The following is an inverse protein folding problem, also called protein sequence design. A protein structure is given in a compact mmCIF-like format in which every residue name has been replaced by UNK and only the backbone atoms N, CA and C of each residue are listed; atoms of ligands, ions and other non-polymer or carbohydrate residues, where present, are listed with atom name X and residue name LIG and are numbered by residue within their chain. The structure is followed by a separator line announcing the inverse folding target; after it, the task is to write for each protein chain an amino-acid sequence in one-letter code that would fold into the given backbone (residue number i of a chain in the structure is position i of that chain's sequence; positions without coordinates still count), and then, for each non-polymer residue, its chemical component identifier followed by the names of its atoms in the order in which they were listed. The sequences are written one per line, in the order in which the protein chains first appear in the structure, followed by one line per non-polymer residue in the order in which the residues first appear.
data_IF_351056598665
#
_entry.id   IF_351056598665
#
_cell.length_a   1.000
_cell.length_b   1.000
_cell.length_c   1.000
_cell.angle_alpha   90.00
_cell.angle_beta   90.00
_cell.angle_gamma   90.00
#
_symmetry.space_group_name_H-M   'P 1'
#
loop_
_entity.id
_entity.type
_entity.pdbx_description
1 polymer ?
#
# COMPACT_ATOMS: atom_id res chain seq x y z
N UNK A 1 -10.35 -7.05 -8.57
CA UNK A 1 -9.26 -6.72 -8.21
C UNK A 1 -9.21 -7.60 -6.99
N UNK A 2 -8.00 -8.43 -7.13
CA UNK A 2 -8.29 -9.74 -6.22
C UNK A 2 -6.78 -9.95 -5.33
N UNK A 3 -5.61 -8.80 -5.35
CA UNK A 3 -4.76 -8.18 -4.34
C UNK A 3 -4.06 -7.26 -4.61
N UNK A 4 -4.21 -6.31 -3.75
CA UNK A 4 -3.33 -5.51 -3.07
C UNK A 4 -1.70 -5.57 -2.33
N UNK A 5 -1.04 -5.42 -3.10
CA UNK A 5 0.57 -5.31 -2.54
C UNK A 5 0.81 -4.06 -1.41
N UNK A 6 0.95 -4.05 -0.14
CA UNK A 6 1.20 -2.77 0.39
C UNK A 6 3.10 -2.97 0.67
N UNK A 7 3.79 -2.04 -0.33
CA UNK A 7 5.22 -2.49 -0.52
C UNK A 7 5.74 -1.59 0.70
N UNK A 8 6.29 -2.07 1.71
CA UNK A 8 6.45 -1.39 3.17
C UNK A 8 5.13 -1.63 3.82
N UNK A 9 5.72 -1.44 5.27
CA UNK A 9 4.16 -1.57 6.36
C UNK A 9 4.13 -0.95 7.61
N UNK A 10 4.61 0.45 7.25
CA UNK A 10 4.81 1.68 7.83
C UNK A 10 3.54 2.32 8.16
N UNK A 11 3.38 3.12 9.30
CA UNK A 11 2.28 3.97 9.49
C UNK A 11 0.97 4.08 8.49
N UNK A 12 1.32 4.96 7.63
CA UNK A 12 0.62 4.95 6.45
C UNK A 12 0.42 4.02 5.72
N UNK A 13 0.57 2.60 5.57
CA UNK A 13 0.13 1.30 5.08
C UNK A 13 -0.68 0.61 5.90
N UNK A 14 -0.41 0.64 7.55
CA UNK A 14 -0.86 0.26 8.56
C UNK A 14 -2.36 0.94 8.49
N UNK A 15 -2.72 1.87 8.87
CA UNK A 15 -3.85 2.91 8.51
C UNK A 15 -4.72 2.58 7.48
N UNK A 16 -4.25 2.60 6.37
CA UNK A 16 -5.00 2.21 5.13
C UNK A 16 -5.46 0.40 4.81
N UNK A 17 -4.75 -0.42 5.66
CA UNK A 17 -5.35 -1.48 5.62
C UNK A 17 -6.35 -1.54 6.68
N UNK A 18 -5.99 -0.84 7.63
CA UNK A 18 -6.99 -1.37 8.81
C UNK A 18 -8.66 -0.61 8.22
N UNK A 19 -8.39 0.71 7.64
CA UNK A 19 -9.55 1.15 7.12
C UNK A 19 -10.25 0.29 5.64
N UNK A 20 -9.03 -0.19 4.78
CA UNK A 20 -9.46 -1.01 3.86
C UNK A 20 -10.20 -2.20 3.99
N UNK A 21 -9.54 -2.95 5.00
CA UNK A 21 -10.13 -4.22 5.77
C UNK A 21 -11.39 -4.12 6.03
N UNK A 22 -12.03 -2.63 7.32
CA UNK A 22 -12.76 -2.05 7.64
C UNK A 22 -14.09 -2.09 6.65
N UNK A 23 -14.06 -1.62 5.54
CA UNK A 23 -14.75 -1.39 4.10
C UNK A 23 -15.04 -2.69 3.94
N UNK A 24 -14.06 -3.51 3.23
CA UNK A 24 -13.60 -4.59 2.64
C UNK A 24 -13.37 -5.98 3.01
N UNK A 25 -13.58 -6.52 3.87
CA UNK A 25 -12.92 -7.81 5.05
C UNK A 25 -12.36 -8.88 3.99
N UNK A 26 -13.07 -8.86 2.87
CA UNK A 26 -12.16 -9.82 2.08
C UNK A 26 -11.56 -9.64 1.08
N UNK A 27 -11.05 -8.48 1.11
CA UNK A 27 -9.83 -8.01 0.49
C UNK A 27 -8.54 -8.18 1.12
N UNK A 28 -7.94 -9.09 -0.13
CA UNK A 28 -6.54 -9.67 0.22
C UNK A 28 -5.61 -8.83 -0.01
N UNK A 29 -5.01 -8.61 1.30
CA UNK A 29 -3.17 -7.78 1.07
C UNK A 29 -2.12 -8.48 0.79
N UNK A 30 -1.18 -7.79 0.44
CA UNK A 30 0.41 -8.64 0.33
C UNK A 30 0.83 -7.61 1.07
N UNK A 31 1.65 -8.01 2.13
CA UNK A 31 2.39 -7.05 2.96
C UNK A 31 3.74 -7.48 2.51
N UNK A 32 4.55 -6.09 1.56
CA UNK A 32 6.33 -7.10 1.28
C UNK A 32 6.61 -5.89 2.28
N UNK A 33 7.77 -6.50 3.38
CA UNK A 33 9.00 -5.56 3.74
C UNK A 33 10.30 -5.57 3.41
N UNK A 34 10.97 -4.61 3.56
CA UNK A 34 11.95 -4.40 3.09
C UNK A 34 13.12 -5.39 4.23
N UNK A 35 12.36 -5.30 5.40
CA UNK A 35 13.41 -6.20 6.67
C UNK A 35 12.65 -7.24 7.21
N UNK A 36 13.08 -8.29 8.51
CA UNK A 36 12.03 -9.03 8.75
C UNK A 36 11.01 -8.67 9.65
N UNK A 37 9.53 -9.52 9.37
CA UNK A 37 8.90 -9.12 9.98
C UNK A 37 8.52 -9.39 11.20
N UNK A 38 8.18 -8.86 12.28
CA UNK A 38 7.92 -9.28 13.50
C UNK A 38 6.85 -10.90 13.36
N UNK A 39 6.99 -11.86 14.39
CA UNK A 39 5.98 -12.70 13.95
C UNK A 39 4.36 -12.92 14.65
N UNK A 40 4.13 -12.00 15.28
CA UNK A 40 3.01 -11.19 15.78
C UNK A 40 1.96 -10.59 14.58
N UNK A 41 2.74 -10.01 13.94
CA UNK A 41 2.11 -8.99 12.41
C UNK A 41 1.75 -10.46 11.77
N UNK A 42 2.98 -11.50 11.13
CA UNK A 42 2.73 -12.20 10.64
C UNK A 42 1.44 -13.24 10.65
N UNK A 43 1.50 -13.35 12.36
CA UNK A 43 0.01 -14.46 12.33
C UNK A 43 -0.99 -13.28 12.36
N UNK A 44 -1.20 -12.51 12.54
CA UNK A 44 -2.14 -11.34 12.54
C UNK A 44 -2.57 -11.21 10.85
N UNK A 45 -1.82 -11.39 10.03
CA UNK A 45 -1.79 -10.41 9.05
C UNK A 45 -2.36 -12.49 8.05
N UNK A 46 -2.40 -13.84 8.88
CA UNK A 46 -2.27 -15.00 8.27
C UNK A 46 -3.72 -15.25 8.79
N UNK A 47 -3.98 -14.87 9.86
CA UNK A 47 -5.54 -14.85 10.39
C UNK A 47 -6.42 -14.37 9.84
N UNK A 48 -5.98 -13.11 8.93
CA UNK A 48 -6.93 -12.53 8.15
C UNK A 48 -6.52 -12.85 6.38
N UNK A 49 -5.98 -14.04 6.52
CA UNK A 49 -6.07 -14.66 4.81
C UNK A 49 -4.90 -13.44 3.77
N UNK A 50 -3.83 -12.82 4.68
CA UNK A 50 -3.53 -11.81 4.16
C UNK A 50 -1.78 -12.62 3.71
N UNK A 51 -1.52 -12.03 2.57
CA UNK A 51 0.05 -12.85 2.16
C UNK A 51 1.37 -11.72 3.23
N UNK A 52 2.35 -12.06 3.23
CA UNK A 52 3.79 -11.31 3.65
C UNK A 52 4.99 -12.34 2.84
N UNK A 53 5.86 -11.17 2.86
CA UNK A 53 7.06 -11.62 2.55
C UNK A 53 7.92 -10.98 3.09
N UNK A 54 9.53 -11.10 3.00
CA UNK A 54 10.82 -10.29 3.79
C UNK A 54 11.44 -9.83 2.18
N UNK A 55 12.44 -8.81 2.48
CA UNK A 55 12.85 -9.00 1.49
C UNK A 55 12.86 -8.25 -0.01
N UNK A 56 11.30 -7.33 -0.45
CA UNK A 56 10.84 -6.98 -1.53
C UNK A 56 10.97 -7.74 -2.72
N UNK A 57 10.73 -9.46 -2.70
CA UNK A 57 10.98 -10.31 -4.26
C UNK A 57 9.83 -10.01 -4.65
N UNK A 58 10.16 -10.54 -6.03
CA UNK A 58 9.22 -10.34 -7.65
C UNK A 58 7.77 -11.07 -7.25
N UNK A 59 7.29 -11.57 -5.96
CA UNK A 59 6.18 -11.83 -5.39
C UNK A 59 5.31 -10.97 -5.86
N UNK A 60 5.41 -10.11 -5.43
CA UNK A 60 5.12 -8.54 -5.70
C UNK A 60 4.32 -8.17 -7.07
N UNK A 61 4.75 -8.91 -7.75
CA UNK A 61 4.21 -8.66 -9.79
C UNK A 61 3.26 -9.83 -9.57
N UNK A 62 2.59 -10.37 -8.57
CA UNK A 62 1.33 -11.44 -8.55
C UNK A 62 0.39 -10.37 -8.27
N UNK A 63 0.30 -8.69 -8.08
CA UNK A 63 -0.74 -8.23 -7.29
C UNK A 63 -1.44 -7.66 -8.29
N UNK A 64 -2.87 -6.89 -7.92
CA UNK A 64 -3.09 -6.11 -9.39
C UNK A 64 -2.66 -4.33 -8.96
N UNK A 65 -2.50 -3.99 -8.06
CA UNK A 65 -2.12 -3.00 -7.24
C UNK A 65 -0.71 -2.88 -6.07
N UNK A 66 0.28 -1.97 -6.19
CA UNK A 66 1.20 -1.90 -5.35
C UNK A 66 0.73 -0.43 -4.84
N UNK A 67 0.63 -0.38 -3.39
CA UNK A 67 0.60 0.68 -2.57
C UNK A 67 2.18 0.79 -1.95
N UNK A 68 3.17 1.21 -2.29
CA UNK A 68 3.88 1.94 -2.06
C UNK A 68 3.89 2.89 -0.70
N UNK A 69 4.96 2.77 0.51
CA UNK A 69 5.00 3.68 1.48
C UNK A 69 5.93 4.92 1.36
N UNK A 70 5.51 6.31 1.25
CA UNK A 70 6.26 7.28 1.42
C UNK A 70 7.90 6.94 1.09
N UNK A 71 8.15 6.50 2.00
CA UNK A 71 9.90 6.00 2.29
C UNK A 71 10.99 4.95 1.11
N UNK A 72 9.69 4.40 0.88
CA UNK A 72 10.03 3.05 -0.63
C UNK A 72 10.46 4.08 -1.56
N UNK A 73 11.53 3.81 -2.01
CA UNK A 73 12.06 4.55 -3.14
C UNK A 73 11.77 3.82 -4.40
N UNK A 74 10.84 4.93 -5.44
CA UNK A 74 10.35 4.39 -6.47
C UNK A 74 11.32 3.74 -7.40
N UNK A 75 12.26 4.59 -7.97
CA UNK A 75 13.11 3.74 -8.79
C UNK A 75 13.88 2.71 -8.75
N UNK A 76 13.27 1.35 -7.64
CA UNK A 76 13.66 0.43 -7.15
C UNK A 76 13.32 -0.57 -8.62
N UNK A 77 14.01 -1.58 -8.96
CA UNK A 77 14.27 -2.24 -10.23
C UNK A 77 12.32 -3.05 -10.48
N UNK A 78 12.51 -3.73 -9.04
CA UNK A 78 11.38 -4.00 -8.80
C UNK A 78 9.79 -3.44 -9.27
N UNK A 79 9.47 -2.14 -9.06
CA UNK A 79 8.89 -1.29 -9.31
C UNK A 79 8.85 -0.96 -10.50
N UNK A 80 9.84 -0.86 -10.87
CA UNK A 80 10.28 -0.41 -12.56
C UNK A 80 9.68 -1.88 -13.66
N UNK A 81 9.66 -2.95 -13.18
CA UNK A 81 9.24 -3.95 -13.81
C UNK A 81 7.73 -3.88 -13.77
N UNK A 82 7.22 -3.96 -12.27
CA UNK A 82 5.46 -3.59 -12.34
C UNK A 82 4.91 -2.89 -13.21
N UNK A 83 5.60 -1.72 -13.37
CA UNK A 83 5.15 -0.93 -14.06
C UNK A 83 5.43 -1.24 -15.64
N UNK A 84 6.28 -1.98 -16.47
CA UNK A 84 6.63 -2.07 -17.50
C UNK A 84 5.55 -3.29 -17.60
N UNK A 85 5.03 -4.34 -16.81
CA UNK A 85 3.94 -4.84 -16.56
C UNK A 85 2.71 -4.52 -16.76
N UNK A 86 2.14 -3.30 -16.91
CA UNK A 86 0.85 -2.77 -16.35
C UNK A 86 0.61 -2.66 -15.23
N UNK A 87 1.18 -3.27 -13.97
CA UNK A 87 0.61 -3.15 -12.27
C UNK A 87 1.08 -1.71 -12.27
N UNK A 88 0.15 -1.12 -11.70
CA UNK A 88 -0.24 0.01 -10.74
C UNK A 88 0.35 0.48 -9.99
N UNK A 89 1.09 1.73 -10.13
CA UNK A 89 1.92 1.58 -8.20
C UNK A 89 1.52 2.88 -7.80
N UNK A 90 0.77 3.14 -6.92
CA UNK A 90 0.15 3.76 -5.69
C UNK A 90 0.81 4.33 -4.77
N UNK A 91 1.15 5.57 -4.23
CA UNK A 91 0.82 5.84 -2.82
C UNK A 91 -1.07 5.80 -2.18
N UNK A 92 -0.76 5.37 -0.82
CA UNK A 92 -1.87 5.78 -0.06
C UNK A 92 -2.57 6.42 -0.56
N UNK A 93 -2.22 8.37 -0.30
CA UNK A 93 -2.72 9.11 -0.85
C UNK A 93 -3.51 9.17 -2.18
N UNK A 94 -2.80 8.93 -3.02
CA UNK A 94 -3.41 8.45 -4.30
C UNK A 94 -4.70 7.60 -4.92
N UNK A 95 -4.14 6.44 -3.90
CA UNK A 95 -5.32 5.68 -4.22
C UNK A 95 -6.30 6.08 -3.64
N UNK A 96 -6.29 6.76 -2.40
CA UNK A 96 -7.52 7.20 -1.28
C UNK A 96 -8.02 8.19 -2.12
N UNK A 97 -7.46 9.31 -3.28
CA UNK A 97 -8.19 10.34 -3.83
C UNK A 97 -9.31 9.83 -5.00
N UNK A 98 -8.24 8.61 -5.53
CA UNK A 98 -9.06 7.84 -6.52
C UNK A 98 -10.16 7.46 -6.12
N UNK A 99 -9.97 6.65 -4.91
CA UNK A 99 -10.98 5.47 -4.14
C UNK A 99 -12.31 6.69 -3.53
N UNK A 100 -11.87 7.86 -3.64
CA UNK A 100 -13.38 8.68 -2.87
C UNK A 100 -13.72 9.20 -4.41
N UNK A 101 -13.18 9.78 -5.20
CA UNK A 101 -13.59 10.29 -6.92
C UNK A 101 -14.23 8.96 -7.52
N UNK A 102 -14.03 7.95 -7.56
CA UNK A 102 -14.50 6.88 -8.24
C UNK A 102 -15.95 6.79 -7.28
N UNK A 103 -16.27 6.80 -6.40
CA UNK A 103 -17.44 6.47 -5.57
C UNK A 103 -18.08 7.91 -5.63
N UNK A 104 -18.08 9.10 -6.22
CA UNK A 104 -18.81 10.21 -6.21
C UNK A 104 -18.65 11.02 -4.90
N UNK A 105 -17.78 10.48 -3.80
CA UNK A 105 -17.20 10.81 -2.17
C UNK A 105 -16.32 12.11 -2.31
N UNK A 106 -15.75 12.66 -3.48
CA UNK A 106 -14.71 13.49 -2.76
C UNK A 106 -14.89 14.74 -2.58
N UNK A 107 -14.63 14.68 -1.45
CA UNK A 107 -14.66 16.14 -0.24
C UNK A 107 -13.58 17.15 -0.99
N UNK A 108 -14.09 18.59 -0.53
CA UNK A 108 -12.53 19.35 -0.77
C UNK A 108 -11.59 18.99 0.22
N UNK A 109 -10.28 19.07 -1.43
CA UNK A 109 -9.20 18.73 -0.82
C UNK A 109 -8.04 20.23 -0.53
N UNK A 110 -7.55 19.90 0.30
CA UNK A 110 -6.37 20.76 0.61
C UNK A 110 -5.19 20.22 0.99
N UNK A 111 -4.21 20.73 0.13
CA UNK A 111 -2.81 19.91 0.13
C UNK A 111 -1.95 21.00 1.03
N UNK A 112 -1.47 20.84 1.84
CA UNK A 112 -0.04 21.51 2.48
C UNK A 112 1.11 20.95 2.54
N UNK A 113 1.95 21.31 1.45
CA UNK A 113 3.62 20.95 1.58
C UNK A 113 4.64 21.50 1.98
N UNK A 114 6.33 21.47 1.94
CA UNK A 114 7.09 22.30 2.20
C UNK A 114 7.86 21.91 2.72
N UNK A 115 9.14 22.15 3.25
CA UNK A 115 10.29 21.33 3.97
C UNK A 115 9.69 21.69 5.33
N UNK A 116 9.63 22.86 5.38
CA UNK A 116 9.47 23.61 7.06
C UNK A 116 7.91 24.17 7.44
N UNK A 117 7.52 24.25 8.49
CA UNK A 117 5.96 24.77 8.95
C UNK A 117 5.03 24.14 8.72
N UNK A 118 4.97 22.51 7.78
CA UNK A 118 3.37 21.90 7.76
C UNK A 118 2.78 21.94 8.69
N UNK A 119 3.22 21.77 9.83
CA UNK A 119 1.95 21.27 11.19
C UNK A 119 1.89 22.88 11.73
N UNK A 120 2.59 23.78 11.27
CA UNK A 120 2.25 24.94 12.27
C UNK A 120 0.92 26.11 11.72
#
# INVERSE_FOLDING_TARGET
MRRICLLGFGKSNRAFYNVMKSIDPELVFFVSEKSKIPDDLKEMLSRNNDLWEENHTNRILDCDLIIRSPGVNPNMEILQKALKEGIRVETEVEFTYRFLKNKGTLPTLIGVTGTNGKTT
#
